data_IF_771649551980
#
_entry.id   IF_771649551980
#
_cell.length_a   1.000
_cell.length_b   1.000
_cell.length_c   1.000
_cell.angle_alpha   90.00
_cell.angle_beta   90.00
_cell.angle_gamma   90.00
#
_symmetry.space_group_name_H-M   'P 1'
#
loop_
_entity.id
_entity.type
_entity.pdbx_description
1 polymer ?
#
# COMPACT_ATOMS: atom_id res chain seq x y z
N UNK A 1 -11.37 -15.20 -18.81
CA UNK A 1 -12.01 -13.36 -18.62
C UNK A 1 -13.08 -13.69 -19.88
N UNK A 2 -13.07 -13.97 -21.01
CA UNK A 2 -14.54 -14.25 -21.49
C UNK A 2 -15.65 -14.93 -21.06
N UNK A 3 -15.52 -15.94 -20.52
CA UNK A 3 -16.67 -16.96 -19.13
C UNK A 3 -17.68 -15.56 -18.23
N UNK A 4 -16.25 -15.15 -17.46
CA UNK A 4 -16.75 -14.14 -16.33
C UNK A 4 -17.91 -13.06 -17.17
N UNK A 5 -17.25 -12.44 -17.91
CA UNK A 5 -17.70 -11.51 -18.87
C UNK A 5 -19.30 -11.69 -19.05
N UNK A 6 -19.66 -13.25 -19.61
CA UNK A 6 -20.84 -13.44 -20.19
C UNK A 6 -21.65 -13.60 -18.89
N UNK A 7 -21.24 -14.52 -18.35
CA UNK A 7 -21.72 -14.43 -16.92
C UNK A 7 -21.99 -13.08 -15.64
N UNK A 8 -21.58 -12.10 -16.06
CA UNK A 8 -22.02 -10.99 -15.43
C UNK A 8 -23.05 -10.19 -16.68
N UNK A 9 -23.57 -11.14 -17.90
CA UNK A 9 -24.61 -10.35 -18.85
C UNK A 9 -24.10 -9.60 -19.29
N UNK A 10 -22.90 -9.38 -20.03
CA UNK A 10 -22.40 -8.67 -20.63
C UNK A 10 -21.91 -9.34 -22.23
N UNK A 11 -22.34 -9.34 -23.15
CA UNK A 11 -21.75 -9.90 -24.54
C UNK A 11 -21.12 -9.11 -25.21
N UNK A 12 -19.66 -9.42 -25.28
CA UNK A 12 -18.74 -8.81 -26.17
C UNK A 12 -19.05 -8.21 -27.61
N UNK A 13 -20.02 -9.41 -28.08
CA UNK A 13 -20.36 -9.21 -29.59
C UNK A 13 -21.78 -7.53 -29.76
N UNK A 14 -22.23 -7.91 -28.53
CA UNK A 14 -23.17 -6.82 -28.46
C UNK A 14 -22.90 -5.52 -28.08
N UNK A 15 -21.61 -5.63 -27.09
CA UNK A 15 -20.79 -4.19 -26.78
C UNK A 15 -20.15 -3.54 -28.38
N UNK A 16 -20.31 -4.23 -29.74
CA UNK A 16 -19.83 -2.91 -30.96
C UNK A 16 -20.64 -1.35 -30.82
N UNK A 17 -20.20 -0.97 -30.07
CA UNK A 17 -20.44 0.57 -30.42
C UNK A 17 -19.02 1.03 -30.31
N UNK A 18 -17.88 0.92 -31.02
CA UNK A 18 -16.87 1.88 -30.74
C UNK A 18 -17.30 3.26 -30.74
N UNK A 19 -17.04 4.03 -29.64
CA UNK A 19 -17.55 5.24 -29.45
C UNK A 19 -16.68 6.11 -30.54
N UNK A 20 -17.12 7.44 -31.50
CA UNK A 20 -16.14 7.76 -31.98
C UNK A 20 -15.28 8.90 -30.97
N UNK A 21 -14.19 9.07 -31.41
CA UNK A 21 -13.25 9.60 -30.65
C UNK A 21 -13.94 10.81 -29.99
N UNK A 22 -14.81 11.41 -30.93
CA UNK A 22 -16.02 12.99 -30.24
C UNK A 22 -17.13 12.35 -29.16
N UNK A 23 -17.49 11.57 -29.11
CA UNK A 23 -18.76 11.07 -28.11
C UNK A 23 -17.57 10.17 -26.52
N UNK A 24 -16.72 9.99 -27.21
CA UNK A 24 -15.87 9.20 -25.64
C UNK A 24 -15.30 10.65 -24.78
N UNK A 25 -15.24 11.63 -26.13
CA UNK A 25 -14.53 12.73 -25.56
C UNK A 25 -15.82 13.42 -24.38
N UNK A 26 -17.13 13.41 -25.08
CA UNK A 26 -18.02 14.11 -24.51
C UNK A 26 -18.63 13.31 -23.35
N UNK A 27 -18.88 11.72 -23.18
CA UNK A 27 -19.39 11.08 -22.28
C UNK A 27 -17.93 11.14 -20.88
N UNK A 28 -16.61 10.95 -21.70
CA UNK A 28 -15.42 10.68 -20.26
C UNK A 28 -14.70 11.71 -20.18
N UNK A 29 -14.54 13.38 -21.14
CA UNK A 29 -13.78 14.25 -20.61
C UNK A 29 -14.27 14.97 -19.88
N UNK A 30 -14.11 15.22 -18.61
CA UNK A 30 -14.92 16.52 -17.92
C UNK A 30 -14.37 17.93 -18.46
N UNK A 31 -13.24 18.23 -19.96
CA UNK A 31 -12.76 18.91 -20.52
C UNK A 31 -14.00 19.70 -21.27
N UNK A 32 -14.87 18.98 -21.59
CA UNK A 32 -15.98 19.65 -22.85
C UNK A 32 -17.07 20.04 -22.32
N UNK A 33 -17.56 20.27 -21.18
CA UNK A 33 -17.97 21.17 -20.61
C UNK A 33 -18.15 22.15 -20.30
N UNK A 34 -16.52 22.25 -19.86
CA UNK A 34 -15.96 23.73 -19.46
C UNK A 34 -16.74 24.31 -17.94
N UNK A 35 -17.07 22.98 -17.48
CA UNK A 35 -17.82 23.03 -15.47
C UNK A 35 -17.04 21.92 -14.96
N UNK A 36 -16.13 21.25 -15.32
CA UNK A 36 -15.56 20.64 -14.28
C UNK A 36 -14.17 20.78 -14.08
N UNK A 37 -13.96 20.35 -12.49
CA UNK A 37 -12.29 20.53 -12.44
C UNK A 37 -11.15 19.78 -13.33
N UNK A 38 -10.24 20.69 -13.93
CA UNK A 38 -9.47 20.30 -14.77
C UNK A 38 -8.52 19.65 -14.20
N UNK A 39 -7.90 18.07 -14.92
CA UNK A 39 -7.30 17.32 -14.04
C UNK A 39 -6.04 17.73 -13.67
N UNK A 40 -5.03 18.51 -14.20
CA UNK A 40 -4.00 19.17 -13.84
C UNK A 40 -3.69 20.24 -13.01
N UNK A 41 -4.77 20.83 -12.97
CA UNK A 41 -4.89 22.45 -12.38
C UNK A 41 -5.60 21.72 -10.79
N UNK A 42 -7.15 21.49 -10.77
CA UNK A 42 -7.45 21.26 -10.07
C UNK A 42 -7.96 19.58 -8.73
N UNK A 43 -7.19 18.57 -9.69
CA UNK A 43 -6.90 17.39 -9.06
C UNK A 43 -6.06 16.93 -8.71
N UNK A 44 -5.45 16.85 -7.61
CA UNK A 44 -4.62 16.52 -6.86
C UNK A 44 -4.13 14.64 -6.65
N UNK A 45 -2.86 14.17 -7.17
CA UNK A 45 -2.52 13.18 -6.53
C UNK A 45 -2.35 12.62 -5.38
N UNK A 46 -2.84 11.88 -4.42
CA UNK A 46 -1.97 11.16 -3.43
C UNK A 46 -2.37 10.36 -3.02
N UNK A 47 -1.18 9.55 -2.42
CA UNK A 47 -1.43 7.88 -2.49
C UNK A 47 -2.19 7.95 -0.67
N UNK A 48 -2.43 6.96 -0.02
CA UNK A 48 -3.04 6.91 1.06
C UNK A 48 -2.30 7.61 2.12
N UNK A 49 -1.06 7.15 1.95
CA UNK A 49 -0.22 7.68 2.88
C UNK A 49 -0.08 8.96 3.55
N UNK A 50 -1.43 10.02 2.70
CA UNK A 50 -1.18 11.72 2.77
C UNK A 50 -1.98 11.66 4.40
N UNK A 51 -2.69 10.66 4.50
CA UNK A 51 -3.31 10.91 5.82
C UNK A 51 -2.71 10.80 7.11
N UNK A 52 -1.46 10.57 6.84
CA UNK A 52 -0.68 10.37 7.96
C UNK A 52 0.67 11.16 8.40
N UNK A 53 0.74 12.19 6.97
CA UNK A 53 1.36 13.98 7.11
C UNK A 53 0.34 14.59 8.01
N UNK A 54 1.09 15.22 8.83
CA UNK A 54 0.41 15.99 10.34
C UNK A 54 1.21 17.37 10.27
N UNK A 55 2.83 17.64 9.47
CA UNK A 55 2.65 18.77 9.25
C UNK A 55 3.95 18.75 8.17
N UNK A 56 4.43 20.64 7.39
CA UNK A 56 4.87 20.56 5.90
C UNK A 56 6.24 20.66 7.02
N UNK A 57 7.32 20.02 5.77
CA UNK A 57 8.68 20.04 6.29
C UNK A 57 9.47 20.26 4.87
N UNK A 58 10.63 20.42 5.67
CA UNK A 58 11.65 20.71 4.19
C UNK A 58 12.02 19.14 3.91
N UNK A 59 12.62 18.78 2.35
CA UNK A 59 12.88 17.48 2.45
C UNK A 59 13.53 16.83 3.11
N UNK A 60 14.72 17.68 3.79
CA UNK A 60 15.98 17.10 4.26
C UNK A 60 15.58 16.43 5.91
N UNK A 61 14.67 17.34 6.08
CA UNK A 61 13.95 17.58 7.74
C UNK A 61 12.85 15.80 7.98
N UNK A 62 12.55 15.36 6.51
CA UNK A 62 11.28 14.29 6.15
C UNK A 62 12.77 13.04 5.77
N UNK A 63 13.99 13.30 5.27
CA UNK A 63 14.60 12.03 5.48
C UNK A 63 15.06 11.91 6.38
N UNK A 64 15.56 13.17 7.28
CA UNK A 64 16.21 12.95 8.58
C UNK A 64 15.29 11.80 9.55
N UNK A 65 13.53 12.46 9.67
CA UNK A 65 13.04 12.05 10.50
C UNK A 65 13.08 9.89 10.14
N UNK A 66 12.92 9.76 8.91
CA UNK A 66 12.41 8.60 8.44
C UNK A 66 13.65 8.22 8.56
N UNK A 67 14.94 8.51 8.57
CA UNK A 67 16.28 7.41 9.03
C UNK A 67 16.39 7.44 10.58
N UNK A 68 16.23 8.14 11.28
CA UNK A 68 15.31 7.94 12.75
C UNK A 68 14.69 7.06 12.76
N UNK A 69 13.65 6.95 12.60
CA UNK A 69 12.63 6.21 12.58
C UNK A 69 12.73 4.63 12.24
N UNK A 70 13.70 4.40 11.53
CA UNK A 70 14.01 3.30 10.88
C UNK A 70 14.84 2.44 11.69
N UNK A 71 16.10 3.10 11.92
CA UNK A 71 17.32 3.09 13.07
C UNK A 71 16.89 2.15 14.37
N UNK A 72 15.71 3.00 14.72
CA UNK A 72 14.67 3.03 16.18
C UNK A 72 14.53 1.53 15.96
N UNK A 73 13.36 1.38 14.87
CA UNK A 73 12.37 0.12 14.76
C UNK A 73 13.43 -1.09 14.50
N UNK A 74 14.43 -1.08 14.10
CA UNK A 74 15.37 -1.52 13.84
C UNK A 74 16.21 -2.44 15.17
N UNK A 75 16.53 -1.48 16.15
CA UNK A 75 16.97 -1.89 17.25
C UNK A 75 16.12 -2.28 17.89
N UNK A 76 14.80 -1.97 18.00
CA UNK A 76 13.68 -2.43 18.62
C UNK A 76 13.28 -4.24 18.14
N UNK A 77 13.27 -4.06 16.90
CA UNK A 77 13.20 -5.68 16.21
C UNK A 77 14.69 -6.17 16.29
N UNK A 78 15.32 -6.18 16.67
CA UNK A 78 16.91 -6.79 16.75
C UNK A 78 16.50 -7.51 17.98
N UNK A 79 15.96 -6.78 19.68
CA UNK A 79 15.98 -6.44 20.63
C UNK A 79 15.05 -7.94 20.90
N UNK A 80 13.92 -7.61 20.19
CA UNK A 80 12.77 -8.66 20.44
C UNK A 80 13.17 -9.85 19.78
N UNK A 81 13.85 -9.97 18.83
CA UNK A 81 14.65 -10.98 17.67
C UNK A 81 15.26 -11.71 19.14
N UNK A 82 16.31 -10.94 19.94
CA UNK A 82 17.34 -11.63 20.50
C UNK A 82 16.38 -12.18 22.22
N UNK A 83 15.45 -11.39 22.35
CA UNK A 83 14.61 -12.25 23.87
C UNK A 83 13.66 -13.84 23.50
N UNK A 84 13.41 -13.30 22.07
CA UNK A 84 12.58 -14.77 21.58
C UNK A 84 13.78 -15.89 21.71
N UNK A 85 14.90 -15.95 20.76
CA UNK A 85 16.20 -16.96 21.01
C UNK A 85 16.39 -17.16 22.21
N UNK A 86 16.93 -16.46 23.43
CA UNK A 86 17.42 -16.75 24.80
C UNK A 86 15.73 -17.28 25.76
N UNK A 87 14.80 -17.09 25.27
CA UNK A 87 13.28 -17.81 25.93
C UNK A 87 13.45 -19.32 25.33
N UNK A 88 14.15 -19.38 23.85
CA UNK A 88 13.92 -20.64 23.18
C UNK A 88 15.01 -22.24 24.00
N UNK A 89 16.28 -21.32 23.70
CA UNK A 89 17.49 -21.95 24.78
C UNK A 89 17.08 -21.96 26.15
N UNK A 90 16.64 -21.45 26.92
CA UNK A 90 16.16 -21.35 28.08
C UNK A 90 15.28 -23.06 28.61
N UNK A 91 14.59 -23.36 27.26
CA UNK A 91 13.52 -24.28 27.69
C UNK A 91 14.10 -25.65 27.37
N UNK A 92 14.95 -25.63 26.70
CA UNK A 92 15.80 -27.55 26.23
C UNK A 92 16.72 -27.98 27.15
N UNK A 93 17.22 -27.29 28.35
CA UNK A 93 17.87 -27.30 29.40
C UNK A 93 18.44 -27.85 30.54
N UNK A 94 16.23 -29.18 30.45
CA UNK A 94 15.99 -29.13 31.93
C UNK A 94 15.68 -31.09 31.85
N UNK A 95 16.35 -32.23 31.91
CA UNK A 95 17.31 -32.12 33.11
C UNK A 95 18.70 -33.28 33.21
N UNK A 96 19.89 -33.75 33.43
CA UNK A 96 20.78 -34.58 33.73
C UNK A 96 19.89 -35.20 34.52
N UNK A 97 19.83 -36.49 34.30
CA UNK A 97 19.57 -37.73 34.98
C UNK A 97 20.88 -38.08 36.08
N UNK A 98 21.16 -37.53 36.93
CA UNK A 98 22.38 -38.51 37.75
C UNK A 98 21.61 -39.28 38.61
N UNK A 99 21.55 -40.16 37.99
CA UNK A 99 21.42 -41.86 38.99
C UNK A 99 22.38 -42.33 39.46
N UNK A 100 22.86 -41.48 40.93
CA UNK A 100 23.96 -42.17 41.72
C UNK A 100 23.22 -43.34 42.57
N UNK A 101 23.29 -44.46 42.25
CA UNK A 101 23.72 -45.72 42.90
C UNK A 101 23.82 -47.18 42.64
#
# INVERSE_FOLDING_TARGET
LRPSILKAGLDLAELEIPLSVEEARKRFSADLAGKGPKRWEDIWSAGHTVAAASEILSAGEVVDEVAVEYHRALGEATKLISEMQLGADTSMNFTPNVAVR
#
